data_IF_411005109673
#
_entry.id   IF_411005109673
#
_cell.length_a   1.000
_cell.length_b   1.000
_cell.length_c   1.000
_cell.angle_alpha   90.00
_cell.angle_beta   90.00
_cell.angle_gamma   90.00
#
_symmetry.space_group_name_H-M   'P 1'
#
loop_
_entity.id
_entity.type
_entity.pdbx_description
1 polymer ?
#
# COMPACT_ATOMS: atom_id res chain seq x y z
N UNK A 1 -46.80 -26.75 -65.38
CA UNK A 1 -47.44 -28.08 -66.38
C UNK A 1 -47.62 -29.05 -64.95
N UNK A 2 -48.73 -29.50 -64.64
CA UNK A 2 -48.71 -30.74 -64.28
C UNK A 2 -48.55 -30.97 -62.36
N UNK A 3 -49.72 -30.67 -61.45
CA UNK A 3 -50.73 -31.99 -61.20
C UNK A 3 -49.90 -33.02 -60.79
N UNK A 4 -50.26 -34.15 -59.59
CA UNK A 4 -51.36 -33.92 -58.88
C UNK A 4 -50.39 -34.53 -57.24
N UNK A 5 -51.63 -34.10 -56.15
CA UNK A 5 -52.42 -33.69 -56.27
C UNK A 5 -53.32 -35.16 -54.75
N UNK A 6 -53.34 -34.93 -53.72
CA UNK A 6 -54.77 -35.09 -53.11
C UNK A 6 -54.54 -36.43 -51.99
N UNK A 7 -54.74 -36.56 -50.77
CA UNK A 7 -55.28 -37.47 -49.61
C UNK A 7 -56.76 -37.41 -48.85
N UNK A 8 -57.46 -37.34 -48.98
CA UNK A 8 -58.66 -37.17 -48.06
C UNK A 8 -58.91 -38.05 -47.18
N UNK A 9 -59.94 -37.63 -45.74
CA UNK A 9 -60.22 -38.79 -44.97
C UNK A 9 -60.52 -37.60 -43.61
N UNK A 10 -60.98 -36.60 -43.20
CA UNK A 10 -62.84 -37.47 -42.45
C UNK A 10 -62.44 -38.26 -41.57
N UNK A 11 -62.96 -37.94 -40.22
CA UNK A 11 -63.73 -37.20 -39.82
C UNK A 11 -64.00 -36.83 -38.06
N UNK A 12 -64.53 -35.52 -38.08
CA UNK A 12 -65.36 -34.72 -36.71
C UNK A 12 -65.17 -34.99 -35.48
N UNK A 13 -65.78 -33.89 -34.65
CA UNK A 13 -66.56 -33.95 -33.07
C UNK A 13 -65.06 -33.50 -32.15
N UNK A 14 -65.56 -32.33 -31.60
CA UNK A 14 -65.90 -31.57 -31.26
C UNK A 14 -65.86 -30.25 -30.63
N UNK A 15 -66.26 -29.39 -30.31
CA UNK A 15 -66.13 -27.60 -30.12
C UNK A 15 -66.27 -27.91 -28.95
N UNK A 16 -65.47 -26.72 -28.34
CA UNK A 16 -65.62 -26.12 -26.78
C UNK A 16 -64.95 -25.12 -26.39
N UNK A 17 -65.14 -23.78 -26.50
CA UNK A 17 -64.78 -22.58 -26.17
C UNK A 17 -63.90 -22.63 -25.15
N UNK A 18 -63.20 -21.64 -25.11
CA UNK A 18 -62.45 -21.11 -23.90
C UNK A 18 -61.16 -20.10 -23.92
N UNK A 19 -61.89 -18.77 -23.71
CA UNK A 19 -60.84 -17.64 -23.45
C UNK A 19 -59.83 -17.27 -22.64
N UNK A 20 -58.93 -17.44 -23.02
CA UNK A 20 -58.24 -16.80 -21.51
C UNK A 20 -57.22 -15.53 -21.91
N UNK A 21 -57.07 -14.31 -21.04
CA UNK A 21 -56.21 -13.47 -21.36
C UNK A 21 -55.11 -13.49 -21.03
N UNK A 22 -53.97 -12.56 -21.92
CA UNK A 22 -52.71 -12.87 -21.77
C UNK A 22 -52.33 -11.80 -20.62
N UNK A 23 -52.13 -12.69 -20.21
CA UNK A 23 -51.31 -12.04 -19.05
C UNK A 23 -49.90 -11.55 -19.24
N UNK A 24 -49.56 -10.14 -18.87
CA UNK A 24 -48.13 -9.70 -18.80
C UNK A 24 -47.34 -9.79 -17.69
N UNK A 25 -46.52 -11.20 -18.06
CA UNK A 25 -45.29 -11.14 -16.90
C UNK A 25 -44.55 -10.19 -16.60
N UNK A 26 -44.57 -8.93 -15.82
CA UNK A 26 -43.71 -8.35 -16.13
C UNK A 26 -42.59 -8.51 -15.22
N UNK A 27 -41.36 -9.10 -15.60
CA UNK A 27 -40.02 -9.13 -15.24
C UNK A 27 -39.62 -7.73 -14.77
N UNK A 28 -39.44 -8.05 -13.02
CA UNK A 28 -38.84 -6.92 -12.24
C UNK A 28 -37.24 -7.21 -11.99
N UNK A 29 -36.23 -6.69 -12.72
CA UNK A 29 -35.15 -6.43 -12.07
C UNK A 29 -35.02 -6.12 -10.97
N UNK A 30 -34.52 -6.66 -10.31
CA UNK A 30 -33.79 -6.83 -8.80
C UNK A 30 -32.68 -6.46 -9.14
N UNK A 31 -32.33 -4.92 -9.27
CA UNK A 31 -31.17 -4.19 -9.24
C UNK A 31 -30.08 -4.46 -7.74
N UNK A 32 -29.68 -6.02 -7.51
CA UNK A 32 -29.05 -6.73 -6.69
C UNK A 32 -27.58 -5.59 -6.72
N UNK A 33 -27.54 -4.30 -5.50
CA UNK A 33 -26.36 -3.39 -5.38
C UNK A 33 -25.43 -4.13 -4.12
N UNK A 34 -23.87 -4.95 -5.02
CA UNK A 34 -22.72 -4.92 -4.38
C UNK A 34 -22.68 -4.49 -3.06
N UNK A 35 -23.14 -5.06 -2.12
CA UNK A 35 -22.92 -4.21 -0.63
C UNK A 35 -20.81 -3.39 -0.82
N UNK A 36 -20.80 -2.58 -1.42
CA UNK A 36 -19.32 -2.15 -0.91
C UNK A 36 -18.89 -2.29 0.27
N UNK A 37 -17.69 -2.95 0.28
CA UNK A 37 -17.20 -3.36 1.46
C UNK A 37 -16.54 -2.18 2.53
N UNK A 38 -16.97 -1.63 3.16
CA UNK A 38 -16.45 -0.38 3.49
C UNK A 38 -15.05 -0.37 3.55
N UNK A 39 -13.83 0.28 3.00
CA UNK A 39 -12.54 -0.42 3.42
C UNK A 39 -12.20 0.14 5.11
N UNK A 40 -12.33 -1.22 5.93
CA UNK A 40 -11.67 -0.67 7.34
C UNK A 40 -10.62 0.05 7.04
N UNK A 41 -10.49 0.85 8.13
CA UNK A 41 -9.51 1.94 8.65
C UNK A 41 -8.31 0.94 8.63
N UNK A 42 -7.11 1.15 8.06
CA UNK A 42 -5.81 0.53 8.89
C UNK A 42 -5.54 0.90 9.98
N UNK A 43 -5.24 -0.57 10.67
CA UNK A 43 -4.41 -0.37 11.91
C UNK A 43 -3.07 -0.17 11.87
N UNK A 44 -3.24 1.16 12.42
CA UNK A 44 -1.68 1.54 12.51
C UNK A 44 -0.79 0.88 13.57
N UNK A 45 0.22 0.24 13.57
CA UNK A 45 1.35 -0.90 14.63
C UNK A 45 0.70 -0.01 15.92
N UNK A 46 0.71 -1.30 16.86
CA UNK A 46 0.79 -0.36 18.22
C UNK A 46 2.40 -0.94 18.96
N UNK A 47 3.41 -1.13 17.77
CA UNK A 47 4.51 -1.09 18.01
C UNK A 47 5.52 0.26 18.24
N UNK A 48 4.91 1.50 18.53
CA UNK A 48 4.94 2.63 18.27
C UNK A 48 4.47 3.63 19.32
N UNK A 49 5.41 4.08 20.51
CA UNK A 49 5.00 4.85 21.24
C UNK A 49 4.43 6.28 21.80
N UNK A 50 3.79 6.90 22.34
CA UNK A 50 3.36 7.97 21.78
C UNK A 50 4.30 9.49 22.41
N UNK A 51 5.16 10.08 21.06
CA UNK A 51 5.99 11.12 21.06
C UNK A 51 7.35 10.20 21.22
N UNK A 52 7.67 9.25 20.65
CA UNK A 52 8.96 8.32 20.42
C UNK A 52 9.21 8.90 19.36
N UNK A 53 10.57 8.54 19.15
CA UNK A 53 12.03 8.69 18.13
C UNK A 53 12.49 7.71 18.33
N UNK A 54 12.32 7.08 16.79
CA UNK A 54 13.49 6.05 16.20
C UNK A 54 14.06 5.93 15.39
N UNK A 55 15.70 5.96 15.62
CA UNK A 55 16.40 6.12 14.90
C UNK A 55 17.06 4.67 14.18
N UNK A 56 17.45 4.77 12.92
CA UNK A 56 17.53 3.67 12.31
C UNK A 56 19.23 4.33 11.67
N UNK A 57 20.64 3.59 11.37
CA UNK A 57 21.22 3.77 11.01
C UNK A 57 21.58 2.81 9.74
N UNK A 58 21.58 3.60 8.64
CA UNK A 58 22.11 3.01 6.74
C UNK A 58 23.25 2.58 6.70
N UNK A 59 23.61 0.85 6.33
CA UNK A 59 25.12 0.42 5.93
C UNK A 59 24.81 0.28 4.71
N UNK A 60 26.36 0.07 3.87
CA UNK A 60 26.87 -0.61 3.02
C UNK A 60 27.86 -1.35 3.27
N UNK A 61 27.34 -2.47 2.75
CA UNK A 61 28.57 -3.53 4.00
C UNK A 61 28.08 -3.24 5.40
N UNK A 62 29.48 -3.07 5.93
CA UNK A 62 29.90 -2.36 7.29
C UNK A 62 29.95 -1.14 7.75
N UNK A 63 29.87 -0.02 6.18
CA UNK A 63 30.20 1.10 6.24
C UNK A 63 29.04 2.05 6.74
N UNK A 64 29.17 2.66 8.03
CA UNK A 64 27.80 3.51 8.09
C UNK A 64 27.43 4.71 7.16
N UNK A 65 26.55 4.82 6.28
CA UNK A 65 26.51 5.59 5.21
C UNK A 65 25.44 6.93 5.13
N UNK A 66 24.65 6.27 6.44
CA UNK A 66 23.64 7.72 6.92
C UNK A 66 22.32 7.03 8.14
N UNK A 67 21.43 7.86 8.35
CA UNK A 67 20.42 7.56 9.03
C UNK A 67 19.30 7.88 8.59
N UNK A 68 18.34 7.06 9.19
CA UNK A 68 16.43 7.19 9.07
C UNK A 68 16.35 7.68 10.46
N UNK A 69 15.35 8.68 10.68
CA UNK A 69 14.92 9.28 12.00
C UNK A 69 12.98 9.19 11.48
N UNK A 70 12.48 8.64 12.59
CA UNK A 70 10.90 8.34 12.51
C UNK A 70 10.79 9.26 13.80
N UNK A 71 9.45 10.50 13.99
CA UNK A 71 8.93 10.91 14.93
C UNK A 71 7.55 10.84 14.92
N UNK A 72 7.20 9.92 15.75
CA UNK A 72 5.61 9.53 16.45
C UNK A 72 4.54 10.52 17.16
N UNK A 73 3.99 11.32 16.85
CA UNK A 73 2.92 12.16 17.70
C UNK A 73 1.94 11.57 17.36
N UNK A 74 0.67 10.84 18.58
CA UNK A 74 0.23 10.14 19.00
C UNK A 74 -1.15 11.26 19.68
N UNK A 75 -2.10 11.02 18.82
CA UNK A 75 -3.52 11.49 19.53
C UNK A 75 -4.57 10.25 19.86
N UNK A 76 -5.03 9.42 20.04
CA UNK A 76 -6.09 8.60 20.48
C UNK A 76 -5.72 7.72 19.42
N UNK A 77 -6.63 7.46 18.28
CA UNK A 77 -6.15 6.81 16.91
C UNK A 77 -5.41 7.41 16.16
N UNK A 78 -5.05 8.84 15.90
CA UNK A 78 -5.04 9.58 15.13
C UNK A 78 -3.14 9.72 15.15
N UNK A 79 -2.39 9.51 14.09
CA UNK A 79 -0.95 9.36 14.10
C UNK A 79 -0.51 10.54 13.13
N UNK A 80 0.42 11.61 13.38
CA UNK A 80 1.33 12.24 12.81
C UNK A 80 2.91 11.61 12.57
N UNK A 81 3.32 11.03 11.62
CA UNK A 81 4.44 10.49 11.55
C UNK A 81 5.52 11.69 10.46
N UNK A 82 6.30 12.22 11.51
CA UNK A 82 7.70 12.76 10.39
C UNK A 82 9.30 11.98 10.05
N UNK A 83 9.34 12.00 9.09
CA UNK A 83 10.31 10.67 8.36
C UNK A 83 11.75 12.06 8.37
N UNK A 84 12.73 11.59 8.51
CA UNK A 84 13.66 12.40 8.07
C UNK A 84 15.15 10.67 7.60
N UNK A 85 15.45 11.23 6.51
CA UNK A 85 16.48 10.27 6.00
C UNK A 85 17.77 10.57 5.10
N UNK A 86 18.71 10.47 5.74
CA UNK A 86 20.34 11.34 5.03
C UNK A 86 20.95 9.76 4.81
N UNK A 87 21.36 9.91 3.62
CA UNK A 87 22.70 9.15 2.88
C UNK A 87 23.48 9.59 2.49
N UNK A 88 24.83 9.67 2.40
CA UNK A 88 25.99 9.78 2.11
C UNK A 88 27.03 9.20 2.08
N UNK A 89 27.46 8.96 0.76
CA UNK A 89 28.43 7.97 0.05
C UNK A 89 29.81 8.46 -0.22
N UNK A 90 30.79 8.59 -0.12
CA UNK A 90 32.22 9.00 -0.90
C UNK A 90 32.93 8.03 -0.44
N UNK A 91 33.39 7.86 -1.88
CA UNK A 91 34.84 6.95 -2.42
C UNK A 91 35.42 8.02 -3.39
N UNK A 92 36.72 7.16 -3.28
CA UNK A 92 37.47 8.37 -4.27
C UNK A 92 37.18 9.04 -5.66
N UNK A 93 36.38 8.50 -6.28
CA UNK A 93 35.60 8.95 -7.91
C UNK A 93 34.32 8.73 -7.75
N UNK A 94 33.32 8.18 -6.99
CA UNK A 94 32.08 8.62 -6.75
C UNK A 94 31.87 9.17 -5.42
N UNK A 95 31.04 9.89 -5.01
CA UNK A 95 30.57 10.77 -4.40
C UNK A 95 28.24 10.36 -4.18
N UNK A 96 27.57 10.12 -3.49
CA UNK A 96 26.21 10.01 -3.64
C UNK A 96 25.10 10.63 -2.87
N UNK A 97 24.76 11.90 -2.73
CA UNK A 97 24.10 12.33 -1.11
C UNK A 97 22.39 12.29 -1.70
N UNK A 98 21.61 11.88 -0.84
CA UNK A 98 20.34 11.40 -0.42
C UNK A 98 19.66 12.07 1.10
N UNK A 99 18.85 13.02 0.42
CA UNK A 99 17.92 13.82 1.18
C UNK A 99 16.78 13.20 0.93
N UNK A 100 15.49 12.91 2.30
CA UNK A 100 14.40 12.44 2.25
C UNK A 100 13.79 13.23 3.19
N UNK A 101 12.46 13.99 3.35
CA UNK A 101 11.82 14.57 4.40
C UNK A 101 10.21 14.03 3.69
N UNK A 102 9.58 13.15 5.11
CA UNK A 102 8.19 12.81 4.80
C UNK A 102 7.03 13.38 5.92
N UNK A 103 6.36 13.71 5.66
CA UNK A 103 5.10 14.04 6.69
C UNK A 103 3.50 13.16 6.44
N UNK A 104 3.32 12.31 6.95
CA UNK A 104 2.53 11.28 6.96
C UNK A 104 1.24 12.04 8.29
N UNK A 105 -0.05 12.69 8.29
CA UNK A 105 -1.11 12.50 8.88
C UNK A 105 -2.05 11.60 8.76
N UNK A 106 -2.54 10.78 9.89
CA UNK A 106 -3.28 9.82 9.86
C UNK A 106 -4.60 9.97 11.02
N UNK A 107 -5.85 9.89 10.15
CA UNK A 107 -7.56 10.29 11.28
C UNK A 107 -8.00 9.07 11.00
N UNK A 108 -8.34 8.17 12.29
CA UNK A 108 -9.18 7.06 12.03
C UNK A 108 -8.63 5.84 11.37
N UNK A 109 -6.95 5.61 11.20
CA UNK A 109 -6.54 4.85 9.97
C UNK A 109 -6.64 5.09 8.83
N UNK A 110 -7.18 6.11 8.65
CA UNK A 110 -7.19 7.02 7.23
C UNK A 110 -6.46 8.00 6.90
N UNK A 111 -5.24 8.05 5.93
CA UNK A 111 -4.85 9.06 5.61
C UNK A 111 -5.21 10.46 5.19
N UNK A 112 -4.75 11.17 5.80
CA UNK A 112 -5.57 12.73 5.11
C UNK A 112 -4.64 13.76 5.04
N UNK A 113 -3.18 13.41 5.31
CA UNK A 113 -1.91 14.46 4.91
C UNK A 113 -0.87 13.22 4.67
N UNK A 114 -0.02 13.80 2.88
CA UNK A 114 1.22 13.06 2.99
C UNK A 114 2.06 14.59 2.01
N UNK A 115 3.09 14.57 2.69
CA UNK A 115 3.89 15.65 2.13
C UNK A 115 5.02 15.40 2.23
N UNK A 116 6.07 14.79 1.24
CA UNK A 116 7.35 14.06 0.98
C UNK A 116 8.34 15.44 0.19
N UNK A 117 9.38 15.50 0.41
CA UNK A 117 10.31 16.13 -0.19
C UNK A 117 11.78 15.20 -0.42
N UNK A 118 12.24 15.01 -1.62
CA UNK A 118 13.31 14.11 -2.03
C UNK A 118 14.34 15.35 -2.38
N UNK A 119 15.91 15.38 -2.09
CA UNK A 119 16.73 15.79 -3.01
C UNK A 119 17.68 13.98 -3.16
N UNK A 120 17.37 13.31 -4.48
CA UNK A 120 18.53 12.11 -4.57
C UNK A 120 19.62 13.01 -5.58
N UNK A 121 20.50 13.07 -5.20
CA UNK A 121 21.93 13.48 -5.78
C UNK A 121 21.88 14.26 -6.57
N UNK A 122 21.01 15.65 -6.08
CA UNK A 122 20.91 16.76 -6.66
C UNK A 122 19.71 16.75 -7.50
N UNK A 123 19.03 15.58 -7.62
CA UNK A 123 17.66 15.57 -8.36
C UNK A 123 16.42 16.11 -7.28
N UNK A 124 15.52 16.96 -7.56
CA UNK A 124 14.82 17.47 -6.38
C UNK A 124 12.88 16.70 -6.89
N UNK A 125 12.63 15.72 -6.33
CA UNK A 125 10.84 15.30 -6.14
C UNK A 125 10.45 15.87 -4.74
N UNK A 126 9.16 15.71 -5.34
CA UNK A 126 8.01 16.73 -4.12
C UNK A 126 6.39 15.42 -4.50
N UNK A 127 5.99 15.25 -3.53
CA UNK A 127 4.34 14.17 -3.25
C UNK A 127 4.07 15.07 -2.21
N UNK A 128 2.65 15.95 -2.68
CA UNK A 128 1.91 16.30 -1.89
C UNK A 128 0.46 15.16 -2.18
N UNK A 129 -0.26 14.88 -1.32
CA UNK A 129 -1.64 14.18 -0.76
C UNK A 129 -2.08 15.13 0.24
N UNK A 130 -3.57 15.24 -0.18
CA UNK A 130 -5.15 15.40 0.58
C UNK A 130 -6.12 14.53 0.31
N UNK A 131 -7.40 14.69 1.16
CA UNK A 131 -8.54 14.43 0.50
C UNK A 131 -9.31 15.13 -0.50
N UNK A 132 -9.66 14.43 -1.47
CA UNK A 132 -9.89 15.21 -2.45
C UNK A 132 -11.70 14.27 -2.91
N UNK A 133 -12.81 15.14 -4.16
CA UNK A 133 -13.34 14.35 -4.46
C UNK A 133 -12.93 12.57 -5.08
N UNK A 134 -13.72 11.65 -4.44
CA UNK A 134 -13.61 10.38 -4.89
C UNK A 134 -12.48 9.91 -4.02
N UNK A 135 -11.43 10.11 -3.19
CA UNK A 135 -10.73 9.63 -2.06
C UNK A 135 -9.48 10.88 -1.69
N UNK A 136 -8.28 9.54 -1.68
CA UNK A 136 -7.13 10.80 -1.24
C UNK A 136 -6.75 11.04 -2.65
N UNK A 137 -6.20 12.19 -3.04
CA UNK A 137 -5.99 12.76 -4.09
C UNK A 137 -4.31 13.36 -3.90
N UNK A 138 -2.81 12.12 -4.62
CA UNK A 138 -1.93 12.78 -4.68
C UNK A 138 -1.66 13.03 -5.62
N UNK A 139 -0.45 13.66 -5.82
CA UNK A 139 0.30 14.56 -7.18
C UNK A 139 1.94 14.13 -6.63
N UNK A 140 2.82 14.52 -7.61
CA UNK A 140 4.02 13.83 -7.81
C UNK A 140 4.98 14.36 -9.20
N UNK A 141 5.98 14.10 -9.37
CA UNK A 141 6.48 14.04 -10.65
C UNK A 141 5.68 13.22 -11.72
N UNK A 142 4.85 11.92 -11.28
CA UNK A 142 4.65 11.01 -12.18
C UNK A 142 2.90 11.51 -12.21
N UNK A 143 2.49 13.01 -12.14
CA UNK A 143 1.39 13.65 -12.34
C UNK A 143 0.24 13.16 -10.94
N UNK A 144 -1.08 13.18 -11.25
CA UNK A 144 -2.28 13.21 -10.12
C UNK A 144 -2.80 11.87 -10.61
N UNK A 145 -2.99 11.29 -9.11
CA UNK A 145 -4.07 9.97 -8.75
C UNK A 145 -4.82 10.09 -7.19
N UNK A 146 -6.13 9.69 -7.63
CA UNK A 146 -6.60 9.96 -6.85
C UNK A 146 -7.02 8.13 -6.47
N UNK A 147 -6.31 7.84 -4.68
CA UNK A 147 -6.67 6.53 -4.10
C UNK A 147 -7.90 6.51 -2.91
N UNK A 148 -7.69 5.09 -2.79
CA UNK A 148 -8.62 5.04 -1.12
C UNK A 148 -7.86 5.97 0.30
N UNK A 149 -8.41 6.63 1.12
CA UNK A 149 -7.69 7.10 1.87
C UNK A 149 -7.11 5.80 2.76
N UNK A 150 -7.18 4.52 2.88
CA UNK A 150 -6.77 4.10 3.12
C UNK A 150 -5.54 3.12 2.60
N UNK A 151 -4.96 3.49 1.71
CA UNK A 151 -4.03 3.06 0.74
C UNK A 151 -2.30 3.97 0.98
N UNK A 152 -1.79 3.12 2.06
CA UNK A 152 -0.21 3.27 2.53
C UNK A 152 0.65 4.17 1.48
N UNK A 153 0.85 5.11 1.99
CA UNK A 153 2.93 4.71 1.74
C UNK A 153 3.55 4.31 1.29
N UNK A 154 4.86 4.33 0.93
CA UNK A 154 5.98 2.90 1.05
C UNK A 154 6.75 3.48 2.21
N UNK A 155 6.20 3.68 3.18
CA UNK A 155 7.07 3.57 4.36
C UNK A 155 7.13 3.12 5.71
N UNK A 156 8.41 2.58 5.70
CA UNK A 156 8.68 1.55 6.50
C UNK A 156 8.11 1.24 8.22
N UNK A 157 7.95 2.10 8.13
CA UNK A 157 7.36 2.56 9.61
C UNK A 157 5.91 1.42 9.90
N UNK A 158 5.24 1.93 8.93
CA UNK A 158 3.87 0.94 8.57
C UNK A 158 3.89 -0.68 8.00
N UNK A 159 3.49 -1.18 9.56
CA UNK A 159 3.68 -2.38 8.72
C UNK A 159 2.17 -3.01 7.42
N UNK A 160 1.33 -2.43 7.67
CA UNK A 160 0.20 -2.45 6.93
C UNK A 160 0.70 -2.23 5.41
N UNK A 161 1.57 -2.09 5.12
CA UNK A 161 1.84 -2.06 3.74
C UNK A 161 2.21 -3.33 2.79
N UNK A 162 2.46 -4.33 3.94
CA UNK A 162 2.49 -5.49 3.66
C UNK A 162 1.44 -6.44 3.38
N UNK A 163 0.09 -5.37 3.59
CA UNK A 163 -1.11 -6.19 2.98
C UNK A 163 -1.80 -5.75 2.04
N UNK A 164 -1.51 -4.30 2.08
CA UNK A 164 -2.34 -3.56 0.99
C UNK A 164 -1.97 -3.97 -0.03
N UNK A 165 -2.98 -3.81 -1.17
CA UNK A 165 -2.95 -4.21 -2.54
C UNK A 165 -1.86 -3.25 -3.59
N UNK A 166 -2.02 -2.34 -2.48
CA UNK A 166 -0.88 -1.47 -3.61
C UNK A 166 -0.48 -0.38 -2.50
N UNK A 167 0.51 0.77 -2.73
CA UNK A 167 1.03 1.57 -2.70
C UNK A 167 1.54 2.60 -3.14
N UNK A 168 1.19 4.06 -2.28
CA UNK A 168 1.68 5.21 -2.76
C UNK A 168 3.28 5.47 -2.86
N UNK A 169 4.52 5.49 -3.67
CA UNK A 169 5.72 6.05 -3.49
C UNK A 169 5.67 7.03 -3.04
N UNK A 170 6.99 7.44 -1.73
CA UNK A 170 7.13 8.54 -1.40
C UNK A 170 8.28 9.12 -2.37
N UNK A 171 8.61 8.65 -3.04
CA UNK A 171 9.47 9.64 -3.50
C UNK A 171 8.64 10.52 -5.34
N UNK A 172 8.38 9.61 -5.66
CA UNK A 172 7.43 10.13 -7.00
C UNK A 172 5.81 10.25 -6.91
N UNK A 173 5.45 9.60 -6.12
CA UNK A 173 4.15 10.05 -6.23
C UNK A 173 2.80 8.79 -6.78
N UNK A 174 3.58 7.87 -7.92
CA UNK A 174 3.02 6.70 -8.18
C UNK A 174 2.22 6.20 -7.22
N UNK A 175 1.60 4.75 -7.73
CA UNK A 175 1.00 3.87 -6.93
C UNK A 175 1.09 2.36 -7.60
N UNK A 176 2.19 1.99 -6.93
CA UNK A 176 2.85 1.04 -7.06
C UNK A 176 2.09 -0.58 -6.46
N UNK A 177 1.90 -1.55 -7.75
CA UNK A 177 1.26 -2.82 -7.19
C UNK A 177 2.11 -3.18 -5.74
N UNK A 178 1.70 -4.29 -5.05
CA UNK A 178 2.78 -4.91 -3.43
C UNK A 178 2.23 -6.37 -3.69
N UNK A 179 3.32 -6.99 -3.60
CA UNK A 179 3.85 -8.28 -3.51
C UNK A 179 4.15 -9.00 -2.42
N UNK A 180 3.85 -9.35 -1.56
CA UNK A 180 4.83 -9.88 -0.23
C UNK A 180 5.07 -11.52 -0.06
N UNK A 181 5.99 -11.63 0.48
CA UNK A 181 6.24 -12.88 0.78
C UNK A 181 6.74 -13.03 2.09
N UNK A 182 6.21 -13.95 3.21
CA UNK A 182 6.54 -14.37 4.37
C UNK A 182 7.79 -15.06 3.99
N UNK A 183 9.20 -14.85 4.95
CA UNK A 183 10.39 -16.11 4.77
C UNK A 183 10.61 -16.60 5.76
N UNK A 184 10.08 -16.09 7.34
CA UNK A 184 10.13 -17.00 8.25
C UNK A 184 10.95 -15.38 9.63
N UNK A 185 10.80 -16.14 10.71
CA UNK A 185 11.41 -15.38 12.05
C UNK A 185 12.68 -15.91 12.59
N UNK A 186 13.55 -14.86 12.46
CA UNK A 186 14.73 -15.09 13.02
C UNK A 186 15.14 -13.56 14.29
N UNK A 187 16.39 -13.97 14.65
CA UNK A 187 16.71 -12.79 16.06
C UNK A 187 17.39 -11.86 15.64
N UNK A 188 17.02 -10.49 15.65
CA UNK A 188 17.58 -9.37 14.86
C UNK A 188 18.46 -8.85 16.17
N UNK A 189 19.28 -8.66 16.06
CA UNK A 189 20.29 -7.69 17.11
C UNK A 189 20.49 -6.51 16.76
N UNK A 190 20.75 -5.38 17.32
CA UNK A 190 20.81 -4.00 16.89
C UNK A 190 21.58 -3.57 18.43
N UNK A 191 22.15 -2.46 18.39
CA UNK A 191 22.50 -1.67 18.97
C UNK A 191 22.14 -1.59 20.54
N UNK A 192 20.63 -1.41 20.69
CA UNK A 192 19.78 -1.46 21.90
C UNK A 192 19.23 -3.07 22.08
N UNK A 193 20.12 -3.89 21.70
CA UNK A 193 19.97 -5.02 22.26
C UNK A 193 19.31 -5.88 21.33
N UNK A 194 18.38 -7.07 21.18
CA UNK A 194 18.08 -8.08 20.22
C UNK A 194 16.29 -8.53 20.50
N UNK A 195 16.02 -8.39 19.01
CA UNK A 195 14.35 -8.99 19.09
C UNK A 195 14.12 -9.90 18.10
N UNK A 196 13.00 -11.01 18.56
CA UNK A 196 12.44 -11.47 17.72
C UNK A 196 11.81 -10.90 16.58
N UNK A 197 11.95 -11.17 14.89
CA UNK A 197 10.87 -10.52 13.91
C UNK A 197 11.06 -11.05 12.85
N UNK A 198 9.41 -11.14 11.83
CA UNK A 198 9.16 -11.71 10.72
C UNK A 198 9.91 -11.05 9.64
N UNK A 199 10.89 -11.82 8.92
CA UNK A 199 11.18 -11.02 7.53
C UNK A 199 10.42 -11.98 6.17
N UNK A 200 9.90 -10.42 6.00
CA UNK A 200 9.00 -10.33 4.55
C UNK A 200 9.53 -9.71 3.40
N UNK A 201 9.86 -10.92 2.43
CA UNK A 201 10.07 -9.91 1.12
C UNK A 201 9.32 -9.29 0.62
N UNK A 202 9.00 -7.86 0.31
CA UNK A 202 8.63 -6.82 -0.46
C UNK A 202 8.65 -6.16 -1.37
N UNK A 203 7.84 -6.82 -2.64
CA UNK A 203 8.49 -6.46 -3.75
C UNK A 203 7.06 -5.43 -4.64
N UNK A 204 7.82 -3.92 -5.07
CA UNK A 204 7.21 -3.13 -5.59
C UNK A 204 7.58 -2.88 -7.46
N UNK A 205 7.85 -1.99 -7.58
CA UNK A 205 8.50 -1.36 -8.31
C UNK A 205 10.21 -1.54 -8.26
N UNK A 206 11.13 -1.64 -6.84
CA UNK A 206 12.09 -2.49 -6.33
C UNK A 206 11.82 -3.82 -5.31
N UNK A 207 12.43 -4.11 -4.92
CA UNK A 207 12.71 -5.44 -3.85
C UNK A 207 13.56 -5.11 -2.61
N UNK A 208 12.95 -5.42 -1.74
CA UNK A 208 13.05 -5.33 -0.56
C UNK A 208 12.64 -6.29 0.43
N UNK A 209 13.90 -6.48 1.27
CA UNK A 209 13.19 -7.29 2.52
C UNK A 209 13.03 -6.50 3.95
N UNK A 210 12.26 -6.55 4.52
CA UNK A 210 12.00 -6.05 5.61
C UNK A 210 11.04 -7.03 6.84
N UNK A 211 12.13 -6.32 8.40
CA UNK A 211 11.69 -6.92 9.31
C UNK A 211 10.94 -6.42 10.21
N UNK A 212 9.64 -6.56 10.88
CA UNK A 212 8.89 -6.72 12.14
C UNK A 212 8.87 -7.83 13.12
N UNK A 213 8.83 -6.95 14.18
CA UNK A 213 8.36 -7.89 15.28
C UNK A 213 6.75 -7.92 15.33
N UNK A 214 6.45 -8.86 16.50
CA UNK A 214 4.65 -9.27 16.20
C UNK A 214 3.81 -8.08 16.51
N UNK A 215 4.28 -7.13 17.15
CA UNK A 215 3.27 -5.58 17.48
C UNK A 215 3.97 -5.13 16.39
N UNK A 216 4.21 -5.29 14.97
CA UNK A 216 4.54 -4.34 13.84
C UNK A 216 5.86 -2.99 13.66
N UNK A 217 6.46 -3.35 15.50
CA UNK A 217 7.62 -2.50 15.40
C UNK A 217 8.75 -2.90 13.77
N UNK A 218 9.19 -2.23 12.69
CA UNK A 218 9.88 -2.09 11.30
C UNK A 218 11.52 -1.93 12.82
N UNK A 219 12.42 -3.12 12.63
CA UNK A 219 13.63 -3.16 12.68
C UNK A 219 14.45 -3.50 11.76
N UNK A 220 14.79 -3.61 10.74
CA UNK A 220 15.71 -3.68 9.83
C UNK A 220 15.21 -3.62 8.86
N UNK A 221 15.70 -3.67 7.41
CA UNK A 221 15.51 -3.72 5.69
C UNK A 221 16.84 -4.09 5.55
N UNK A 222 16.42 -4.98 4.00
CA UNK A 222 17.81 -4.86 3.49
C UNK A 222 17.30 -5.01 1.58
N UNK A 223 18.04 -4.37 0.98
CA UNK A 223 17.86 -3.99 -0.41
C UNK A 223 19.72 -4.55 -1.61
N UNK A 224 19.31 -5.83 -1.73
CA UNK A 224 20.27 -6.28 -2.44
C UNK A 224 21.12 -5.18 -3.61
N UNK A 225 21.65 -4.64 -4.05
CA UNK A 225 22.52 -3.32 -4.75
C UNK A 225 23.79 -3.81 -5.31
N UNK A 226 24.46 -3.13 -6.03
CA UNK A 226 25.60 -3.26 -6.92
C UNK A 226 26.94 -3.13 -6.03
N UNK A 227 27.53 -4.38 -5.88
CA UNK A 227 28.54 -4.00 -4.95
C UNK A 227 28.25 -5.35 -3.54
N UNK A 228 27.34 -4.15 -2.84
CA UNK A 228 26.90 -4.46 -1.41
C UNK A 228 25.75 -4.30 -1.18
N UNK A 229 25.32 -4.73 -0.47
CA UNK A 229 23.74 -4.71 0.16
C UNK A 229 23.26 -3.35 1.42
N UNK A 230 22.39 -2.97 0.64
CA UNK A 230 22.14 -1.53 2.05
C UNK A 230 20.98 -2.09 2.73
N UNK A 231 21.90 -1.81 3.95
CA UNK A 231 21.28 -2.45 5.48
C UNK A 231 20.44 -1.31 5.84
N UNK A 232 19.33 -1.21 6.74
CA UNK A 232 18.68 -0.31 7.44
C UNK A 232 18.04 -1.04 8.77
N UNK A 233 18.94 -0.16 9.94
CA UNK A 233 18.62 -1.49 10.99
C UNK A 233 18.11 0.03 12.62
N UNK A 234 17.40 -0.63 13.11
CA UNK A 234 17.28 0.01 14.27
C UNK A 234 18.54 0.28 15.11
N UNK A 235 18.51 1.50 15.61
CA UNK A 235 19.70 1.64 16.77
C UNK A 235 19.61 1.91 17.89
N UNK A 236 18.67 3.16 18.50
CA UNK A 236 17.63 2.99 19.11
C UNK A 236 16.59 3.45 19.31
N UNK A 237 15.69 2.92 20.37
CA UNK A 237 14.58 3.35 20.75
C UNK A 237 14.38 4.58 21.32
N UNK A 238 14.97 5.67 21.13
CA UNK A 238 14.62 7.24 21.53
C UNK A 238 13.00 7.32 23.12
N UNK A 239 13.69 7.78 24.27
CA UNK A 239 12.48 8.38 24.98
C UNK A 239 13.08 9.13 25.99
#
# INVERSE_FOLDING_TARGET
MTQTGSGRGHSRRAVLAGGLTALVAGSALVAGGVPSRAARAQTIPDGYALNQTLTYRIFRGDDPIGKTVFEFYARGADRTIVTRTNINVSVLIYSYASQHMATEVWENGQLVRLETRTNDDGEPFRVDGAPGTGGFTVTGSEGTVTVSPTTPPKSFWNAGILTAPKVITTKRGAVAPVKTRTIGRERVAYKGGSTDAVRYRFETDDVIDLWYTDDGLWVKALRESFGEDIVYLLDTTGG
#
